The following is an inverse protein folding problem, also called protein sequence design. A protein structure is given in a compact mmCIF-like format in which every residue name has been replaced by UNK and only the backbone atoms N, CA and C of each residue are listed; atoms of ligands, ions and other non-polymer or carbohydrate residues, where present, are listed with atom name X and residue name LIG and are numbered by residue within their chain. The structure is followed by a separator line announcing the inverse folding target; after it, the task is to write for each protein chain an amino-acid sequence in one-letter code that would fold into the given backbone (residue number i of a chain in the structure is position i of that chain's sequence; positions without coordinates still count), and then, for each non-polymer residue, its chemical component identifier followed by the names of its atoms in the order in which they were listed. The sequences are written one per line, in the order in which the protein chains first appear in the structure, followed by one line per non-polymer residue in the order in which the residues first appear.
data_IF_144466120541
#
_entry.id   IF_144466120541
#
_cell.length_a   1.000
_cell.length_b   1.000
_cell.length_c   1.000
_cell.angle_alpha   90.00
_cell.angle_beta   90.00
_cell.angle_gamma   90.00
#
_symmetry.space_group_name_H-M   'P 1'
#
loop_
_entity.id
_entity.type
_entity.pdbx_description
1 polymer ?
#
# COMPACT_ATOMS: atom_id res chain seq x y z
N UNK A 1 37.54 -4.98 -32.57
CA UNK A 1 37.07 -4.04 -31.40
C UNK A 1 35.27 -4.30 -31.21
N UNK A 2 34.65 -4.26 -32.18
CA UNK A 2 33.35 -4.51 -32.19
C UNK A 2 32.24 -5.76 -31.71
N UNK A 3 33.04 -6.66 -31.43
CA UNK A 3 32.21 -7.78 -30.91
C UNK A 3 32.15 -7.79 -29.04
N UNK A 4 33.33 -7.44 -28.60
CA UNK A 4 33.08 -7.19 -27.06
C UNK A 4 32.16 -6.22 -26.64
N UNK A 5 31.93 -5.24 -27.36
CA UNK A 5 30.91 -4.35 -27.53
C UNK A 5 29.59 -4.24 -27.66
N UNK A 6 29.68 -5.42 -28.60
CA UNK A 6 27.92 -5.88 -28.75
C UNK A 6 27.51 -6.99 -27.65
N UNK A 7 28.28 -8.17 -27.07
CA UNK A 7 28.40 -8.64 -25.75
C UNK A 7 28.04 -7.82 -24.31
N UNK A 8 28.33 -6.54 -24.26
CA UNK A 8 28.43 -5.65 -23.16
C UNK A 8 26.73 -4.94 -23.27
N UNK A 9 26.72 -5.07 -24.50
CA UNK A 9 24.96 -4.34 -24.62
C UNK A 9 24.29 -5.48 -24.32
N UNK A 10 24.25 -6.49 -25.00
CA UNK A 10 23.02 -7.67 -24.49
C UNK A 10 23.34 -7.79 -23.40
N UNK A 11 24.45 -8.01 -22.93
CA UNK A 11 24.58 -8.06 -21.43
C UNK A 11 23.53 -7.09 -20.50
N UNK A 12 23.55 -5.61 -20.83
CA UNK A 12 23.30 -4.91 -19.71
C UNK A 12 21.43 -4.99 -20.57
N UNK A 13 21.13 -5.32 -21.48
CA UNK A 13 19.57 -5.31 -21.83
C UNK A 13 19.16 -6.40 -20.92
N UNK A 14 19.83 -7.69 -20.76
CA UNK A 14 19.22 -9.09 -20.26
C UNK A 14 19.68 -8.16 -18.61
N UNK A 15 20.02 -7.67 -17.99
CA UNK A 15 19.78 -7.37 -16.75
C UNK A 15 18.69 -6.30 -16.86
N UNK A 16 18.40 -5.58 -17.77
CA UNK A 16 17.50 -4.56 -17.30
C UNK A 16 16.04 -5.38 -17.66
N UNK A 17 16.03 -6.49 -18.24
CA UNK A 17 14.63 -7.18 -18.33
C UNK A 17 14.47 -7.93 -17.10
N UNK A 18 15.35 -8.29 -16.60
CA UNK A 18 15.81 -9.77 -15.43
C UNK A 18 15.33 -8.18 -13.72
N UNK A 19 16.02 -7.24 -14.23
CA UNK A 19 15.21 -6.17 -12.92
C UNK A 19 13.43 -5.53 -13.09
N UNK A 20 13.02 -5.82 -14.37
CA UNK A 20 11.79 -5.17 -14.87
C UNK A 20 10.88 -6.02 -14.58
N UNK A 21 11.45 -8.00 -14.87
CA UNK A 21 9.94 -8.50 -14.43
C UNK A 21 9.88 -9.05 -13.40
N UNK A 22 11.19 -8.26 -11.77
CA UNK A 22 11.26 -8.74 -10.38
C UNK A 22 10.32 -7.32 -9.85
N UNK A 23 10.45 -6.50 -10.39
CA UNK A 23 10.01 -5.17 -9.94
C UNK A 23 8.54 -4.84 -10.49
N UNK A 24 8.05 -5.45 -11.26
CA UNK A 24 6.92 -5.83 -11.70
C UNK A 24 5.97 -6.05 -10.53
N UNK A 25 5.68 -7.55 -9.54
CA UNK A 25 4.96 -8.03 -9.46
C UNK A 25 4.76 -7.51 -7.48
N UNK A 26 6.09 -6.66 -7.08
CA UNK A 26 6.32 -6.32 -6.21
C UNK A 26 5.57 -5.02 -5.93
N UNK A 27 5.67 -4.15 -7.19
CA UNK A 27 4.67 -2.85 -7.01
C UNK A 27 3.01 -2.93 -7.22
N UNK A 28 2.87 -4.01 -7.32
CA UNK A 28 1.31 -4.52 -7.75
C UNK A 28 1.09 -5.38 -6.29
N UNK A 29 1.70 -5.69 -5.52
CA UNK A 29 1.38 -6.24 -3.95
C UNK A 29 1.21 -5.01 -3.55
N UNK A 30 2.43 -3.71 -3.51
CA UNK A 30 2.02 -2.41 -2.62
C UNK A 30 1.26 -1.69 -3.23
N UNK A 31 0.72 -1.41 -4.14
CA UNK A 31 -0.26 -0.49 -4.07
C UNK A 31 -2.02 -0.75 -4.06
N UNK A 32 -2.08 -2.22 -3.84
CA UNK A 32 -3.01 -3.03 -3.24
C UNK A 32 -3.13 -2.69 -1.85
N UNK A 33 -2.09 -3.42 -1.57
CA UNK A 33 -2.33 -3.17 0.00
C UNK A 33 -2.07 -1.84 0.51
N UNK A 34 -1.94 -0.48 0.34
CA UNK A 34 -1.54 1.01 0.07
C UNK A 34 -3.54 1.04 -0.29
N UNK A 35 -4.29 0.48 -1.12
CA UNK A 35 -5.37 0.95 -0.85
C UNK A 35 -5.95 0.55 -0.29
N UNK A 36 -6.30 -0.27 0.14
CA UNK A 36 -6.54 -1.19 1.67
C UNK A 36 -6.35 -0.21 2.80
N UNK A 37 -4.55 0.35 3.16
CA UNK A 37 -4.44 1.42 4.19
C UNK A 37 -4.66 2.21 3.96
N UNK A 38 -5.26 3.14 2.43
CA UNK A 38 -5.64 4.23 2.79
C UNK A 38 -7.14 4.44 2.80
N UNK A 39 -8.11 3.19 2.92
CA UNK A 39 -9.57 3.51 3.05
C UNK A 39 -9.86 2.99 4.42
N UNK A 40 -8.92 2.30 5.52
CA UNK A 40 -9.26 2.07 6.74
C UNK A 40 -9.23 2.40 7.46
N UNK A 41 -8.75 4.05 7.63
CA UNK A 41 -9.19 5.01 8.44
C UNK A 41 -10.73 5.63 8.50
N UNK A 42 -10.73 5.41 7.17
CA UNK A 42 -12.42 5.80 7.09
C UNK A 42 -13.40 4.53 7.90
N UNK A 43 -13.30 3.81 7.65
CA UNK A 43 -13.51 2.15 8.16
C UNK A 43 -13.60 2.21 9.92
N UNK A 44 -12.64 3.08 10.43
CA UNK A 44 -12.54 3.08 11.87
C UNK A 44 -13.57 4.42 12.03
N UNK A 45 -13.32 5.13 11.44
CA UNK A 45 -14.43 6.60 11.69
C UNK A 45 -15.81 6.20 11.40
N UNK A 46 -16.58 5.21 10.81
CA UNK A 46 -17.70 4.71 10.67
C UNK A 46 -18.11 3.89 11.56
N UNK A 47 -17.00 2.90 11.79
CA UNK A 47 -16.83 2.06 13.05
C UNK A 47 -17.19 2.68 14.40
N UNK A 48 -16.44 3.45 15.06
CA UNK A 48 -16.86 4.52 15.52
C UNK A 48 -17.88 5.23 16.59
N UNK A 49 -18.50 5.84 15.21
CA UNK A 49 -19.98 6.56 14.98
C UNK A 49 -20.67 5.44 15.28
N UNK A 50 -20.79 4.39 14.50
CA UNK A 50 -21.69 3.38 14.84
C UNK A 50 -21.85 2.84 15.79
N UNK A 51 -20.73 2.41 16.79
CA UNK A 51 -20.70 1.83 18.08
C UNK A 51 -20.70 3.19 18.94
N UNK A 52 -20.65 4.29 19.05
CA UNK A 52 -21.44 4.95 20.06
C UNK A 52 -22.62 5.53 19.41
N UNK A 53 -23.38 5.23 18.58
CA UNK A 53 -24.75 4.80 18.51
C UNK A 53 -25.59 4.11 19.27
N UNK A 54 -24.68 2.84 19.60
CA UNK A 54 -25.04 1.70 20.66
C UNK A 54 -25.47 0.61 19.93
N UNK A 55 -24.70 0.49 18.32
CA UNK A 55 -24.57 -0.79 17.93
C UNK A 55 -23.46 -1.79 18.53
N UNK A 56 -23.77 -3.08 18.54
CA UNK A 56 -22.74 -3.95 18.59
C UNK A 56 -21.27 -4.13 17.33
N UNK A 57 -20.72 -4.61 17.56
CA UNK A 57 -19.44 -4.43 17.02
C UNK A 57 -19.51 -4.89 15.58
N UNK A 58 -20.25 -6.47 15.47
CA UNK A 58 -20.69 -7.58 14.21
C UNK A 58 -21.69 -6.35 13.51
N UNK A 59 -22.73 -5.92 13.98
CA UNK A 59 -23.80 -5.44 13.18
C UNK A 59 -23.10 -3.84 12.63
N UNK A 60 -22.34 -3.38 13.29
CA UNK A 60 -21.40 -1.68 12.89
C UNK A 60 -20.85 -2.06 11.48
N UNK A 61 -20.04 -3.47 11.86
CA UNK A 61 -19.19 -3.74 10.57
C UNK A 61 -19.72 -4.36 10.02
N UNK A 62 -21.15 -5.13 9.85
CA UNK A 62 -21.93 -5.42 8.72
C UNK A 62 -22.40 -4.43 7.91
N UNK A 63 -22.78 -3.51 8.61
CA UNK A 63 -23.38 -2.15 8.13
C UNK A 63 -22.60 -1.49 7.01
N UNK A 64 -21.12 -1.44 7.50
CA UNK A 64 -20.09 -0.60 7.02
C UNK A 64 -19.46 -1.30 6.01
N UNK A 65 -19.38 -2.90 5.70
CA UNK A 65 -19.21 -3.72 4.77
C UNK A 65 -20.38 -3.43 3.64
N UNK A 66 -21.46 -3.07 4.49
CA UNK A 66 -22.69 -3.76 3.14
C UNK A 66 -23.23 -2.31 2.09
N UNK A 67 -22.18 -1.00 2.89
CA UNK A 67 -22.31 0.49 2.13
C UNK A 67 -21.30 0.80 1.46
N UNK A 68 -20.11 -0.39 1.32
CA UNK A 68 -19.10 -0.22 0.58
C UNK A 68 -19.13 -1.33 -0.56
N UNK A 69 -18.42 -0.83 -1.80
CA UNK A 69 -18.35 -1.60 -2.58
C UNK A 69 -16.80 -1.41 -3.48
N UNK A 70 -16.11 -1.38 -2.52
CA UNK A 70 -14.50 -1.76 -3.02
C UNK A 70 -14.08 -2.93 -2.22
N UNK A 71 -12.92 -3.18 -2.82
CA UNK A 71 -12.30 -4.15 -2.48
C UNK A 71 -12.13 -4.00 -1.02
N UNK A 72 -12.41 -3.10 0.09
CA UNK A 72 -12.47 -3.14 1.64
C UNK A 72 -13.30 -4.35 1.96
N UNK A 73 -14.34 -2.94 1.09
CA UNK A 73 -16.04 -3.73 1.27
C UNK A 73 -16.20 -5.28 1.40
N UNK A 74 -15.42 -5.67 0.16
CA UNK A 74 -15.78 -7.35 -0.14
C UNK A 74 -15.01 -8.04 0.78
N UNK A 75 -13.54 -7.43 1.61
CA UNK A 75 -13.10 -8.20 2.51
C UNK A 75 -13.54 -8.71 3.41
N UNK A 76 -14.40 -6.98 4.46
CA UNK A 76 -15.03 -7.14 5.53
C UNK A 76 -16.16 -7.53 5.43
N UNK A 77 -17.30 -7.87 4.17
CA UNK A 77 -18.02 -9.12 4.33
C UNK A 77 -17.76 -10.50 4.38
N UNK A 78 -16.73 -10.40 3.48
CA UNK A 78 -15.97 -12.27 4.20
C UNK A 78 -15.64 -12.16 5.72
N UNK A 79 -14.86 -11.09 5.94
CA UNK A 79 -14.87 -10.93 7.61
C UNK A 79 -15.89 -10.98 8.77
N UNK A 80 -17.16 -10.75 8.26
CA UNK A 80 -18.58 -10.45 8.83
C UNK A 80 -18.99 -12.09 9.23
N UNK A 81 -19.32 -12.60 7.98
CA UNK A 81 -19.72 -13.79 7.50
C UNK A 81 -18.95 -14.35 8.51
N UNK A 82 -17.31 -14.43 8.99
CA UNK A 82 -16.40 -15.48 9.21
C UNK A 82 -16.87 -15.30 11.21
N UNK A 83 -17.42 -14.04 11.26
CA UNK A 83 -17.22 -13.38 12.67
C UNK A 83 -18.54 -13.93 13.49
N UNK A 84 -19.36 -14.61 12.69
CA UNK A 84 -20.76 -15.53 12.97
C UNK A 84 -20.07 -16.35 13.87
N UNK A 85 -19.46 -17.41 12.96
CA UNK A 85 -19.29 -18.56 13.88
C UNK A 85 -17.60 -18.61 14.76
N UNK A 86 -17.20 -17.97 14.17
CA UNK A 86 -15.32 -17.75 14.60
C UNK A 86 -15.17 -16.88 16.25
N UNK A 87 -16.47 -15.85 16.31
CA UNK A 87 -16.10 -14.41 16.38
C UNK A 87 -15.23 -13.50 16.18
N UNK A 88 -15.44 -12.22 16.83
CA UNK A 88 -14.79 -11.06 16.47
C UNK A 88 -13.59 -11.29 16.13
N UNK A 89 -12.61 -11.75 17.17
CA UNK A 89 -10.96 -11.58 17.39
C UNK A 89 -10.45 -12.84 16.27
N UNK A 90 -10.98 -13.60 16.08
CA UNK A 90 -10.29 -14.66 15.03
C UNK A 90 -10.70 -14.07 13.65
N UNK A 91 -11.48 -13.55 13.40
CA UNK A 91 -12.27 -13.06 12.20
C UNK A 91 -11.58 -12.10 11.81
N UNK A 92 -11.60 -10.98 12.56
CA UNK A 92 -10.41 -9.44 12.65
C UNK A 92 -9.20 -10.36 12.59
N UNK A 93 -8.37 -11.09 13.06
CA UNK A 93 -6.77 -11.26 12.80
C UNK A 93 -6.87 -12.30 11.67
N UNK A 94 -7.85 -12.78 11.06
CA UNK A 94 -7.74 -13.73 9.87
C UNK A 94 -8.11 -12.39 8.62
N UNK A 95 -8.79 -11.68 8.79
CA UNK A 95 -8.64 -10.44 7.85
C UNK A 95 -7.34 -9.43 7.82
N UNK A 96 -6.68 -9.06 9.32
CA UNK A 96 -5.13 -8.51 9.22
C UNK A 96 -4.55 -9.36 8.54
N UNK A 97 -4.34 -10.72 8.51
CA UNK A 97 -3.49 -11.87 7.97
C UNK A 97 -3.89 -11.16 6.53
N UNK A 98 -4.70 -11.72 5.89
CA UNK A 98 -5.51 -11.74 4.49
C UNK A 98 -4.66 -9.67 3.81
N UNK A 99 -4.81 -8.90 4.78
CA UNK A 99 -4.52 -7.71 4.08
C UNK A 99 -2.93 -7.27 3.60
N UNK A 100 -2.17 -8.44 5.02
CA UNK A 100 -0.77 -8.15 4.53
C UNK A 100 -0.05 -6.67 4.68
N UNK A 101 -1.08 -5.47 5.66
CA UNK A 101 -0.39 -4.77 6.21
C UNK A 101 -0.07 -4.45 7.55
N UNK A 102 0.93 -4.51 7.70
CA UNK A 102 1.51 -4.13 9.50
C UNK A 102 0.90 -3.09 9.92
N UNK A 103 0.60 -2.39 9.21
CA UNK A 103 -0.69 -1.06 10.25
C UNK A 103 -2.00 -1.88 10.62
N UNK A 104 -2.29 -2.14 9.34
CA UNK A 104 -4.16 -2.92 9.95
C UNK A 104 -3.70 -4.17 10.50
N UNK A 105 -2.70 -4.53 10.78
CA UNK A 105 -2.54 -6.10 11.41
C UNK A 105 -2.66 -5.32 13.38
N UNK A 106 -1.91 -3.84 13.41
CA UNK A 106 -1.41 -3.65 14.46
C UNK A 106 -2.87 -2.64 14.94
N UNK A 107 -3.67 -2.48 14.22
CA UNK A 107 -4.89 -1.73 14.33
C UNK A 107 -5.70 -2.74 15.28
N UNK A 108 -5.63 -3.96 14.68
CA UNK A 108 -6.86 -5.16 14.65
C UNK A 108 -6.57 -5.80 16.00
N UNK A 109 -5.12 -5.93 16.32
CA UNK A 109 -4.86 -6.52 17.41
C UNK A 109 -4.97 -5.60 18.82
N UNK A 110 -4.79 -4.20 18.56
CA UNK A 110 -5.42 -3.59 19.57
C UNK A 110 -6.66 -3.53 19.85
N UNK A 111 -7.77 -3.34 18.58
CA UNK A 111 -9.29 -3.50 18.79
C UNK A 111 -9.51 -5.23 19.29
N UNK A 112 -9.29 -5.72 19.20
CA UNK A 112 -9.27 -7.66 19.93
C UNK A 112 -8.99 -6.96 21.51
N UNK A 113 -7.88 -6.40 21.93
CA UNK A 113 -7.47 -5.75 23.21
C UNK A 113 -8.78 -5.32 23.88
N UNK A 114 -9.28 -4.07 22.69
CA UNK A 114 -9.85 -2.90 23.31
C UNK A 114 -11.19 -3.79 23.26
N UNK A 115 -11.52 -4.51 22.48
CA UNK A 115 -13.37 -5.06 23.15
C UNK A 115 -13.00 -6.27 24.30
N UNK A 116 -11.50 -6.78 24.37
CA UNK A 116 -11.70 -8.08 25.75
C UNK A 116 -12.17 -6.90 26.59
N UNK A 117 -11.32 -5.85 26.75
CA UNK A 117 -11.28 -4.71 27.93
C UNK A 117 -12.12 -4.15 27.99
N UNK A 118 -13.41 -3.82 28.47
CA UNK A 118 -15.18 -3.34 28.45
C UNK A 118 -15.16 -1.70 28.96
N UNK A 119 -13.74 -1.00 28.93
CA UNK A 119 -13.86 -0.01 28.80
C UNK A 119 -13.40 1.13 27.66
N UNK A 120 -14.72 1.44 27.12
CA UNK A 120 -14.69 2.18 26.13
C UNK A 120 -14.28 1.75 24.53
N UNK A 121 -14.59 0.78 23.92
CA UNK A 121 -14.38 0.50 22.99
C UNK A 121 -14.45 1.20 21.43
N UNK A 122 -15.35 2.10 21.77
CA UNK A 122 -15.98 2.89 20.63
C UNK A 122 -14.57 4.05 21.24
N UNK A 123 -14.55 4.67 22.48
CA UNK A 123 -13.06 5.94 22.52
C UNK A 123 -12.00 5.45 21.72
N UNK A 124 -11.69 3.98 22.40
CA UNK A 124 -9.95 4.02 21.65
C UNK A 124 -10.28 3.58 20.54
N UNK A 125 -11.12 3.13 19.75
CA UNK A 125 -11.58 3.01 18.27
C UNK A 125 -11.43 4.51 17.64
N UNK A 126 -12.20 5.66 18.21
CA UNK A 126 -11.78 7.10 17.30
C UNK A 126 -10.43 7.54 18.03
N UNK A 127 -9.77 7.50 18.78
CA UNK A 127 -8.89 7.83 19.08
C UNK A 127 -7.50 7.40 18.04
N UNK A 128 -7.57 6.06 17.82
CA UNK A 128 -7.00 5.07 16.79
C UNK A 128 -7.36 5.60 15.37
N UNK A 129 -8.47 6.14 14.76
CA UNK A 129 -8.54 6.57 13.81
C UNK A 129 -8.26 7.89 13.56
N UNK A 130 -8.72 8.96 14.11
CA UNK A 130 -8.05 10.13 14.32
C UNK A 130 -6.43 10.45 14.04
N UNK A 131 -5.53 9.12 15.07
CA UNK A 131 -4.19 9.07 15.27
C UNK A 131 -4.24 8.95 13.30
N UNK A 132 -4.58 7.85 12.86
CA UNK A 132 -4.16 7.42 11.39
C UNK A 132 -4.62 8.59 10.29
N UNK A 133 -6.07 8.79 10.64
CA UNK A 133 -6.10 10.09 9.56
C UNK A 133 -4.78 10.98 9.33
N UNK A 134 -5.16 11.53 10.45
CA UNK A 134 -3.67 12.87 10.42
C UNK A 134 -2.73 11.77 9.82
N UNK A 135 -2.05 10.73 10.11
CA UNK A 135 -0.62 10.25 9.63
C UNK A 135 -0.91 9.39 8.33
N UNK A 136 -2.61 9.51 7.50
CA UNK A 136 -2.32 9.45 6.24
C UNK A 136 -2.60 10.39 5.62
N UNK A 137 -2.82 11.95 6.07
CA UNK A 137 -2.73 13.08 5.30
C UNK A 137 -1.30 13.82 4.95
N UNK A 138 -0.69 13.12 6.25
CA UNK A 138 0.86 13.38 6.26
C UNK A 138 1.75 12.45 5.46
N UNK A 139 1.27 11.65 4.95
CA UNK A 139 1.83 10.36 3.82
C UNK A 139 1.32 10.88 2.49
N UNK A 140 0.23 11.33 2.82
CA UNK A 140 -0.24 11.78 1.47
C UNK A 140 0.09 13.09 1.09
N UNK A 141 0.55 13.78 1.84
CA UNK A 141 1.63 15.16 1.31
C UNK A 141 2.88 14.64 1.20
N UNK A 142 3.20 13.71 1.96
CA UNK A 142 4.89 13.13 1.70
C UNK A 142 5.12 12.51 0.43
N UNK A 143 4.52 12.01 -0.04
CA UNK A 143 3.98 10.89 -1.34
C UNK A 143 4.36 12.00 -2.19
N UNK A 144 3.27 13.04 -2.30
CA UNK A 144 2.90 13.87 -3.44
C UNK A 144 4.22 14.89 -4.02
N UNK A 145 4.77 15.20 -2.09
CA UNK A 145 6.16 15.47 -2.33
C UNK A 145 7.51 15.20 -2.97
N UNK A 146 7.89 13.85 -2.27
CA UNK A 146 8.79 12.81 -2.50
C UNK A 146 8.66 12.16 -4.56
N UNK A 147 7.20 11.93 -4.82
CA UNK A 147 7.44 10.82 -5.98
C UNK A 147 8.00 11.97 -6.98
N UNK A 148 7.29 13.33 -6.75
CA UNK A 148 7.92 13.75 -7.94
C UNK A 148 9.10 14.13 -8.28
N UNK A 149 10.38 14.41 -7.18
CA UNK A 149 11.57 14.40 -7.06
C UNK A 149 12.07 13.09 -7.52
N UNK A 150 11.28 11.84 -6.92
CA UNK A 150 12.56 11.28 -7.07
C UNK A 150 12.10 10.58 -8.67
N UNK A 151 11.32 10.32 -9.54
CA UNK A 151 10.56 9.83 -10.62
C UNK A 151 11.62 11.01 -11.32
N UNK A 152 11.52 12.24 -11.36
CA UNK A 152 12.49 13.30 -12.54
C UNK A 152 14.00 12.89 -12.46
N UNK A 153 14.54 11.95 -11.26
CA UNK A 153 15.74 11.86 -11.55
C UNK A 153 16.13 10.75 -12.15
N UNK A 154 15.31 9.55 -12.05
CA UNK A 154 14.99 8.71 -12.53
C UNK A 154 15.02 8.58 -14.10
N UNK A 155 13.89 9.26 -14.60
CA UNK A 155 13.84 9.73 -15.90
C UNK A 155 14.75 10.65 -16.63
N UNK A 156 15.13 11.87 -15.79
CA UNK A 156 16.20 12.60 -15.84
C UNK A 156 17.53 11.90 -16.43
N UNK A 157 18.24 10.88 -15.24
CA UNK A 157 19.30 10.62 -15.73
C UNK A 157 19.13 9.75 -16.20
N UNK A 158 18.07 8.49 -17.01
CA UNK A 158 18.35 7.75 -17.82
C UNK A 158 18.05 8.19 -19.31
N UNK A 159 17.30 9.11 -19.63
CA UNK A 159 17.11 10.11 -20.79
C UNK A 159 17.99 10.84 -21.40
N UNK A 160 18.69 11.57 -20.06
CA UNK A 160 19.21 12.95 -20.26
C UNK A 160 20.39 12.70 -20.59
N UNK A 161 21.19 11.69 -19.73
CA UNK A 161 23.11 10.85 -19.95
C UNK A 161 22.97 10.47 -21.50
N UNK A 162 22.00 9.42 -22.01
CA UNK A 162 22.32 9.21 -23.54
C UNK A 162 22.19 10.21 -24.49
N UNK A 163 21.31 10.80 -24.39
CA UNK A 163 21.06 12.02 -24.99
C UNK A 163 22.05 13.42 -25.53
N UNK A 164 23.12 13.24 -23.99
CA UNK A 164 24.26 14.35 -23.82
C UNK A 164 25.21 13.70 -24.46
N UNK A 165 25.56 12.22 -23.63
CA UNK A 165 26.64 11.65 -24.17
C UNK A 165 27.10 10.73 -25.89
N UNK A 166 25.25 10.54 -26.40
CA UNK A 166 25.76 9.39 -27.61
C UNK A 166 26.22 10.64 -28.83
N UNK A 167 25.76 11.92 -28.97
CA UNK A 167 26.54 12.91 -29.88
C UNK A 167 27.76 12.88 -29.70
N UNK A 168 28.45 13.36 -28.71
CA UNK A 168 30.26 13.31 -28.14
C UNK A 168 30.89 11.62 -28.53
N UNK A 169 30.02 10.53 -27.98
CA UNK A 169 31.23 9.05 -28.57
C UNK A 169 30.33 8.78 -29.98
N UNK A 170 29.50 9.41 -30.92
CA UNK A 170 29.23 9.48 -31.93
C UNK A 170 30.63 10.17 -32.87
N UNK A 171 30.59 11.55 -32.31
CA UNK A 171 31.89 12.25 -33.12
C UNK A 171 33.18 11.80 -32.48
N UNK A 172 33.50 11.59 -31.50
CA UNK A 172 35.15 10.79 -30.84
C UNK A 172 35.15 9.70 -31.24
N UNK A 173 34.28 8.97 -31.38
CA UNK A 173 34.63 6.98 -31.57
C UNK A 173 34.70 7.05 -33.58
N UNK A 174 34.02 8.11 -34.25
CA UNK A 174 34.02 8.07 -35.65
C UNK A 174 35.17 8.65 -36.47
N UNK A 175 36.06 9.02 -35.56
CA UNK A 175 37.85 9.85 -35.54
C UNK A 175 38.60 8.18 -35.85
N UNK A 176 38.91 8.01 -36.61
CA UNK A 176 39.69 6.70 -37.83
C UNK A 176 40.57 6.68 -36.69
N UNK A 177 40.96 5.42 -36.50
CA UNK A 177 42.49 4.89 -36.24
C UNK A 177 41.98 3.92 -37.46
#
# INVERSE_FOLDING_TARGET
MGTIHSLIWIGLGIWAIIGLVISLPVKRKDEKIKELEMVWPDVLADLAEELRAGMGVESALDAIASSRNDRMGTMLKDTVNRMRDDGFGLAMTDFAKKTGSPMISRIVSILNIALSSSGSFATTLENISEEYWEIYMLRKERITKTQGTANFILWGGSIICPILLGPIVAVFGSGKA
#
